data_IF_291339554685
#
_entry.id   IF_291339554685
#
_cell.length_a   1.000
_cell.length_b   1.000
_cell.length_c   1.000
_cell.angle_alpha   90.00
_cell.angle_beta   90.00
_cell.angle_gamma   90.00
#
_symmetry.space_group_name_H-M   'P 1'
#
loop_
_entity.id
_entity.type
_entity.pdbx_description
1 polymer ?
#
# COMPACT_ATOMS: atom_id res chain seq x y z
N UNK A 1 -42.94 19.50 -4.11
CA UNK A 1 -42.62 21.01 -3.48
C UNK A 1 -42.76 20.67 -1.65
N UNK A 2 -41.51 20.30 -1.26
CA UNK A 2 -41.39 20.25 0.18
C UNK A 2 -40.80 22.13 0.76
N UNK A 3 -41.06 22.50 1.64
CA UNK A 3 -41.32 23.69 2.09
C UNK A 3 -39.33 24.46 2.42
N UNK A 4 -39.08 25.05 1.97
CA UNK A 4 -37.87 25.82 2.17
C UNK A 4 -37.92 26.31 3.87
N UNK A 5 -37.37 24.87 4.41
CA UNK A 5 -37.20 25.38 6.19
C UNK A 5 -35.48 25.84 6.17
N UNK A 6 -35.77 27.51 6.26
CA UNK A 6 -34.98 28.53 6.73
C UNK A 6 -34.03 27.78 7.91
N UNK A 7 -32.86 27.57 7.93
CA UNK A 7 -32.31 26.85 9.06
C UNK A 7 -32.14 27.71 10.54
N UNK A 8 -32.68 27.32 11.30
CA UNK A 8 -33.26 27.89 12.73
C UNK A 8 -31.22 28.36 13.34
N UNK A 9 -31.45 29.87 13.65
CA UNK A 9 -30.47 29.82 14.41
C UNK A 9 -30.35 29.03 16.05
N UNK A 10 -29.19 27.72 15.87
CA UNK A 10 -29.15 27.13 17.17
C UNK A 10 -28.02 27.52 17.84
N UNK A 11 -28.56 27.75 18.94
CA UNK A 11 -27.46 28.06 19.75
C UNK A 11 -27.12 26.88 21.11
N UNK A 12 -28.12 25.65 21.34
CA UNK A 12 -27.36 24.46 21.52
C UNK A 12 -26.96 23.60 21.54
N UNK A 13 -26.06 22.93 22.23
CA UNK A 13 -25.15 21.65 21.44
C UNK A 13 -26.19 20.29 21.62
N UNK A 14 -27.29 20.65 22.05
CA UNK A 14 -28.72 19.55 22.03
C UNK A 14 -29.25 19.08 20.57
N UNK A 15 -29.36 20.00 20.07
CA UNK A 15 -29.70 20.15 18.80
C UNK A 15 -28.88 19.81 17.57
N UNK A 16 -29.28 18.57 17.01
CA UNK A 16 -28.86 18.20 15.68
C UNK A 16 -28.52 18.92 14.51
N UNK A 17 -27.61 19.33 13.86
CA UNK A 17 -27.48 20.03 12.80
C UNK A 17 -28.51 19.72 11.61
N UNK A 18 -29.05 21.07 11.47
CA UNK A 18 -29.38 21.08 10.09
C UNK A 18 -29.31 20.54 8.82
N UNK A 19 -28.00 21.08 8.50
CA UNK A 19 -26.74 20.71 7.30
C UNK A 19 -26.54 19.23 7.00
N UNK A 20 -27.70 18.02 7.57
CA UNK A 20 -27.10 16.33 7.41
C UNK A 20 -27.31 16.24 6.06
N UNK A 21 -28.20 17.09 5.41
CA UNK A 21 -28.50 17.33 3.26
C UNK A 21 -26.98 17.57 2.76
N UNK A 22 -26.02 17.42 2.92
CA UNK A 22 -25.28 17.30 1.58
C UNK A 22 -25.54 16.62 0.27
N UNK A 23 -25.56 17.63 -0.77
CA UNK A 23 -25.81 16.59 -2.11
C UNK A 23 -25.00 15.73 -2.60
N UNK A 24 -24.16 14.45 -2.27
CA UNK A 24 -24.12 13.58 -3.33
C UNK A 24 -22.87 13.41 -3.59
N UNK A 25 -21.71 13.63 -2.45
CA UNK A 25 -20.22 13.91 -3.17
C UNK A 25 -20.59 12.16 -3.42
N UNK A 26 -20.08 11.41 -4.59
CA UNK A 26 -20.30 9.79 -4.88
C UNK A 26 -18.60 9.08 -3.95
N UNK A 27 -18.12 10.00 -3.57
CA UNK A 27 -16.70 9.85 -2.81
C UNK A 27 -16.62 9.62 -1.08
N UNK A 28 -17.49 10.40 -0.67
CA UNK A 28 -17.55 10.90 0.77
C UNK A 28 -18.02 10.00 1.91
N UNK A 29 -16.99 9.28 2.53
CA UNK A 29 -17.37 8.26 3.54
C UNK A 29 -17.64 8.88 4.95
N UNK A 30 -17.40 10.06 4.98
CA UNK A 30 -17.57 10.86 6.23
C UNK A 30 -18.94 10.53 7.22
N UNK A 31 -20.22 10.22 6.10
CA UNK A 31 -21.35 9.78 6.51
C UNK A 31 -21.33 8.33 6.32
N UNK A 32 -22.33 8.09 6.58
CA UNK A 32 -22.74 6.46 7.13
C UNK A 32 -23.21 5.99 5.66
N UNK A 33 -24.03 6.92 5.28
CA UNK A 33 -25.44 6.83 4.10
C UNK A 33 -25.54 8.14 3.20
N UNK A 34 -25.71 8.28 2.11
CA UNK A 34 -25.98 9.18 1.08
C UNK A 34 -27.71 9.17 1.33
N UNK A 35 -28.50 9.49 2.01
CA UNK A 35 -29.86 9.53 2.69
C UNK A 35 -30.59 10.15 1.19
N UNK A 36 -29.69 11.31 0.38
CA UNK A 36 -30.23 12.35 -0.29
C UNK A 36 -30.40 11.82 -1.40
N UNK A 37 -29.00 10.88 -1.98
CA UNK A 37 -29.25 10.19 -3.61
C UNK A 37 -29.84 8.92 -3.15
N UNK A 38 -29.66 8.32 -2.15
CA UNK A 38 -30.72 6.90 -2.24
C UNK A 38 -32.42 7.66 -2.38
N UNK A 39 -32.34 8.79 -1.63
CA UNK A 39 -34.37 9.35 -1.63
C UNK A 39 -34.50 9.73 -3.15
N UNK A 40 -33.45 10.33 -3.61
CA UNK A 40 -33.41 10.55 -5.04
C UNK A 40 -34.07 9.99 -6.16
N UNK A 41 -32.58 8.69 -6.05
CA UNK A 41 -33.18 7.21 -6.91
C UNK A 41 -34.73 6.54 -6.73
N UNK A 42 -34.91 6.51 -5.35
CA UNK A 42 -35.88 5.83 -4.86
C UNK A 42 -37.25 6.52 -5.30
N UNK A 43 -37.60 8.02 -5.19
CA UNK A 43 -38.63 8.73 -5.32
C UNK A 43 -39.00 9.28 -7.17
N UNK A 44 -38.34 8.73 -7.89
CA UNK A 44 -37.51 9.57 -9.20
C UNK A 44 -37.00 8.67 -9.97
N UNK A 45 -37.74 7.69 -10.89
CA UNK A 45 -37.50 6.48 -12.21
C UNK A 45 -36.16 7.32 -13.34
N UNK A 46 -36.66 8.49 -13.28
CA UNK A 46 -35.42 9.52 -14.32
C UNK A 46 -34.30 9.74 -13.81
N UNK A 47 -33.88 9.42 -12.26
CA UNK A 47 -32.53 9.35 -11.60
C UNK A 47 -31.92 8.23 -11.46
N UNK A 48 -32.72 7.14 -11.98
CA UNK A 48 -32.05 6.19 -11.23
C UNK A 48 -30.63 5.51 -11.93
N UNK A 49 -30.17 6.91 -13.57
CA UNK A 49 -29.21 6.66 -13.64
C UNK A 49 -27.97 7.06 -12.93
N UNK A 50 -28.10 7.64 -11.36
CA UNK A 50 -27.59 7.85 -10.50
C UNK A 50 -27.03 6.40 -9.69
N UNK A 51 -27.91 5.68 -9.69
CA UNK A 51 -27.45 4.04 -8.84
C UNK A 51 -25.83 3.71 -8.73
N UNK A 52 -24.85 4.04 -10.03
CA UNK A 52 -24.07 3.46 -9.82
C UNK A 52 -22.76 4.28 -9.01
N UNK A 53 -23.34 5.49 -9.21
CA UNK A 53 -22.41 6.62 -7.80
C UNK A 53 -22.84 6.13 -6.75
N UNK A 54 -23.83 5.96 -6.25
CA UNK A 54 -24.33 5.43 -5.21
C UNK A 54 -23.55 4.13 -4.49
N UNK A 55 -23.59 3.06 -5.68
CA UNK A 55 -22.90 1.83 -5.48
C UNK A 55 -21.34 1.81 -5.36
N UNK A 56 -21.16 3.00 -5.67
CA UNK A 56 -19.23 2.95 -5.78
C UNK A 56 -18.77 4.09 -4.76
N UNK A 57 -19.95 5.05 -3.88
CA UNK A 57 -20.05 5.16 -3.00
C UNK A 57 -19.98 4.36 -1.59
N UNK A 58 -21.06 3.65 -1.81
CA UNK A 58 -21.01 2.53 -0.77
C UNK A 58 -20.15 1.13 -0.48
N UNK A 59 -19.40 1.01 -1.90
CA UNK A 59 -18.13 0.16 -1.89
C UNK A 59 -17.11 0.79 -0.77
N UNK A 60 -16.77 2.36 -0.90
CA UNK A 60 -15.52 2.70 -0.26
C UNK A 60 -16.05 2.68 1.16
N UNK A 61 -17.09 2.69 1.62
CA UNK A 61 -17.59 2.98 3.00
C UNK A 61 -17.87 1.52 3.69
N UNK A 62 -16.69 1.08 3.70
CA UNK A 62 -16.64 -0.60 4.50
C UNK A 62 -16.01 -0.68 5.55
N UNK A 63 -16.62 -0.99 6.72
CA UNK A 63 -16.02 -0.71 8.25
C UNK A 63 -14.72 -1.31 8.21
N UNK A 64 -14.63 -2.51 7.82
CA UNK A 64 -13.19 -3.08 7.94
C UNK A 64 -13.17 -3.79 6.41
N UNK A 65 -11.50 -2.76 6.23
CA UNK A 65 -11.08 -3.26 4.78
C UNK A 65 -9.47 -3.33 4.82
N UNK A 66 -9.09 -3.80 6.24
CA UNK A 66 -7.61 -4.39 6.52
C UNK A 66 -7.38 -5.49 5.13
N UNK A 67 -7.95 -5.97 4.70
CA UNK A 67 -7.25 -7.00 3.42
C UNK A 67 -7.16 -7.01 2.44
N UNK A 68 -7.84 -5.17 1.79
CA UNK A 68 -7.41 -4.95 1.09
C UNK A 68 -6.08 -3.90 0.85
N UNK A 69 -5.71 -3.51 2.44
CA UNK A 69 -4.34 -2.62 2.55
C UNK A 69 -3.04 -3.43 2.84
N UNK A 70 -2.13 -2.27 2.67
CA UNK A 70 -0.36 -3.14 3.01
C UNK A 70 -0.79 -2.57 4.24
N UNK A 71 0.19 -3.49 4.99
CA UNK A 71 0.70 -3.48 6.54
C UNK A 71 1.31 -2.61 6.92
N UNK A 72 1.93 -2.01 5.76
CA UNK A 72 2.74 -0.81 5.98
C UNK A 72 2.41 0.58 5.67
N UNK A 73 2.46 1.80 6.39
CA UNK A 73 2.50 3.14 5.72
C UNK A 73 3.39 3.33 4.62
N UNK A 74 3.02 4.31 4.04
CA UNK A 74 2.69 4.59 2.31
C UNK A 74 4.17 4.77 2.06
N UNK A 75 5.19 5.68 3.52
CA UNK A 75 6.52 5.33 3.46
C UNK A 75 7.29 3.84 3.65
N UNK A 76 6.66 2.76 3.66
CA UNK A 76 7.19 1.67 4.00
C UNK A 76 7.00 1.14 5.24
N UNK A 77 7.21 1.82 6.18
CA UNK A 77 7.44 1.64 7.42
C UNK A 77 5.59 0.80 8.31
N UNK A 78 5.94 -0.07 9.44
CA UNK A 78 4.80 -0.99 10.23
C UNK A 78 4.68 0.36 10.84
N UNK A 79 3.41 0.95 11.48
CA UNK A 79 3.15 1.57 12.19
C UNK A 79 1.93 0.98 13.48
N UNK A 80 2.31 1.06 14.80
CA UNK A 80 1.11 0.47 15.76
C UNK A 80 1.07 1.37 16.40
N UNK A 81 -0.37 1.45 17.03
CA UNK A 81 -1.46 1.83 17.95
C UNK A 81 -1.99 1.50 18.74
N UNK A 82 -1.90 2.02 19.98
CA UNK A 82 -2.78 1.51 21.30
C UNK A 82 -4.16 1.91 21.68
N UNK A 83 -4.90 0.71 21.31
CA UNK A 83 -6.21 1.15 21.20
C UNK A 83 -6.86 0.68 22.62
N UNK A 84 -7.71 1.56 23.30
CA UNK A 84 -8.73 0.64 24.75
C UNK A 84 -9.62 -0.19 24.07
N UNK A 85 -9.61 -1.10 24.26
CA UNK A 85 -10.30 -2.10 24.24
C UNK A 85 -12.12 -1.36 25.12
N UNK A 86 -13.19 -1.29 24.18
CA UNK A 86 -14.37 -0.55 25.12
C UNK A 86 -14.88 -2.09 26.02
N UNK A 87 -14.76 -1.82 27.58
CA UNK A 87 -15.24 -2.59 28.54
C UNK A 87 -14.61 -3.40 29.05
N UNK A 88 -12.91 -3.23 28.88
CA UNK A 88 -11.98 -3.60 29.65
C UNK A 88 -10.88 -2.50 29.92
N UNK A 89 -10.04 -2.80 30.56
CA UNK A 89 -8.75 -1.97 31.58
C UNK A 89 -7.29 -2.65 30.16
N UNK A 90 -7.75 -3.24 29.90
CA UNK A 90 -6.88 -3.84 28.69
C UNK A 90 -6.73 -2.63 27.43
N UNK A 91 -5.30 -2.57 26.92
CA UNK A 91 -4.80 -1.53 25.90
C UNK A 91 -4.33 -2.95 24.82
N UNK A 92 -5.39 -2.61 23.48
CA UNK A 92 -4.50 -3.40 22.46
C UNK A 92 -3.65 -2.72 21.59
N UNK A 93 -2.81 -3.61 20.89
CA UNK A 93 -1.75 -2.92 19.76
C UNK A 93 -2.27 -3.61 18.69
N UNK A 94 -2.94 -2.82 17.88
CA UNK A 94 -2.76 -2.95 16.46
C UNK A 94 -2.45 -2.02 15.16
N UNK A 95 -1.96 -2.93 14.32
CA UNK A 95 -1.32 -2.06 13.36
C UNK A 95 -2.34 -0.96 12.40
N UNK A 96 -1.70 0.12 12.11
CA UNK A 96 -2.15 1.34 11.18
C UNK A 96 -1.80 0.64 10.00
N UNK A 97 -2.84 0.44 9.32
CA UNK A 97 -2.61 0.10 7.22
C UNK A 97 -2.45 0.78 6.66
N UNK A 98 -1.47 0.62 5.95
CA UNK A 98 -1.50 1.87 4.64
C UNK A 98 -1.91 1.92 3.49
N UNK A 99 -1.61 2.35 2.47
CA UNK A 99 -2.40 2.75 1.60
C UNK A 99 -3.31 1.57 0.96
N UNK A 100 -4.39 0.99 -0.40
CA UNK A 100 -4.83 0.10 -0.93
C UNK A 100 -3.62 -1.21 -1.48
N UNK A 101 -3.88 -2.30 -1.63
CA UNK A 101 -2.50 -3.00 -2.52
C UNK A 101 -2.64 -3.14 -3.99
N UNK A 102 -1.79 -3.50 -4.72
CA UNK A 102 -1.92 -3.07 -6.07
C UNK A 102 -3.45 -3.94 -6.67
N UNK A 103 -3.80 -4.83 -6.28
CA UNK A 103 -5.14 -5.35 -6.75
C UNK A 103 -6.28 -4.51 -6.66
N UNK A 104 -6.22 -4.10 -5.14
CA UNK A 104 -7.15 -3.08 -4.89
C UNK A 104 -7.38 -1.72 -5.38
N UNK A 105 -6.32 -1.14 -5.53
CA UNK A 105 -6.19 -0.07 -6.33
C UNK A 105 -6.20 0.36 -8.39
N UNK A 106 -6.34 -1.21 -8.43
CA UNK A 106 -6.90 -1.66 -10.22
C UNK A 106 -8.18 -1.64 -9.77
N UNK A 107 -8.83 -2.52 -8.93
CA UNK A 107 -10.20 -3.06 -8.97
C UNK A 107 -11.00 -1.75 -8.59
N UNK A 108 -10.38 -0.43 -7.86
CA UNK A 108 -11.14 0.90 -8.03
C UNK A 108 -11.32 1.70 -9.06
N UNK A 109 -10.04 1.84 -9.77
CA UNK A 109 -10.26 2.12 -11.18
C UNK A 109 -11.14 1.88 -12.29
N UNK A 110 -11.16 0.22 -11.90
CA UNK A 110 -11.82 -0.16 -12.82
C UNK A 110 -13.42 0.02 -12.67
N UNK A 111 -13.86 0.64 -11.03
CA UNK A 111 -15.04 0.67 -10.55
C UNK A 111 -15.41 2.10 -11.03
N UNK A 112 -14.23 2.90 -10.51
CA UNK A 112 -14.84 4.56 -11.40
C UNK A 112 -15.27 4.69 -12.62
N UNK A 113 -14.09 4.14 -13.43
CA UNK A 113 -14.80 4.00 -15.37
C UNK A 113 -15.66 2.83 -15.40
N UNK A 114 -15.96 2.32 -14.94
CA UNK A 114 -17.29 1.28 -15.05
C UNK A 114 -18.52 2.72 -13.99
N UNK A 115 -18.68 3.10 -13.08
CA UNK A 115 -19.51 3.42 -13.05
C UNK A 115 -19.51 5.05 -14.19
N UNK A 116 -18.25 5.56 -14.19
CA UNK A 116 -18.83 6.47 -15.19
C UNK A 116 -19.15 6.50 -16.65
N UNK A 117 -18.61 4.81 -17.24
CA UNK A 117 -19.43 4.42 -18.65
C UNK A 117 -21.06 4.18 -18.39
N UNK A 118 -21.66 3.48 -17.36
CA UNK A 118 -22.99 3.53 -16.86
C UNK A 118 -23.34 4.55 -16.60
N UNK A 119 -23.20 5.62 -16.05
CA UNK A 119 -23.79 7.39 -16.32
C UNK A 119 -24.00 7.29 -17.25
N UNK A 120 -22.93 7.65 -17.70
CA UNK A 120 -22.97 8.53 -19.36
C UNK A 120 -23.72 8.00 -20.55
N UNK A 121 -24.04 6.25 -20.40
CA UNK A 121 -25.18 5.70 -21.32
C UNK A 121 -26.72 5.77 -20.74
N UNK A 122 -26.99 5.96 -19.09
CA UNK A 122 -28.21 6.27 -18.58
C UNK A 122 -28.87 7.34 -18.07
N UNK A 123 -27.78 8.23 -17.95
CA UNK A 123 -28.06 10.24 -17.85
C UNK A 123 -28.64 10.87 -18.77
N UNK A 124 -29.62 11.24 -18.53
CA UNK A 124 -30.20 12.70 -19.67
C UNK A 124 -28.91 13.59 -20.32
N UNK A 125 -29.45 14.06 -21.49
CA UNK A 125 -28.90 14.71 -22.43
C UNK A 125 -27.46 15.54 -21.91
N UNK A 126 -27.71 16.57 -20.74
CA UNK A 126 -26.89 17.19 -20.78
C UNK A 126 -26.11 16.51 -19.12
N UNK A 127 -25.92 15.59 -19.58
CA UNK A 127 -24.89 14.61 -18.26
C UNK A 127 -24.25 13.64 -18.62
N UNK A 128 -24.39 13.63 -20.02
CA UNK A 128 -23.73 12.50 -20.77
C UNK A 128 -22.19 12.45 -21.03
N UNK A 129 -21.80 13.72 -20.91
CA UNK A 129 -20.00 13.95 -20.85
C UNK A 129 -19.75 14.25 -19.02
N UNK A 130 -20.53 14.26 -18.08
CA UNK A 130 -19.92 13.83 -16.77
C UNK A 130 -18.92 12.87 -16.68
N UNK A 131 -17.26 13.43 -16.27
CA UNK A 131 -16.57 12.88 -15.70
C UNK A 131 -16.37 12.46 -14.45
N UNK A 132 -16.09 11.38 -13.75
CA UNK A 132 -15.77 11.36 -12.71
C UNK A 132 -14.40 11.18 -12.26
N UNK A 133 -13.90 10.75 -13.29
CA UNK A 133 -12.15 11.02 -13.16
C UNK A 133 -11.43 11.39 -14.52
N UNK A 134 -10.99 12.39 -14.42
CA UNK A 134 -10.51 13.04 -16.00
C UNK A 134 -8.93 12.33 -16.42
N UNK A 135 -8.74 12.63 -17.44
CA UNK A 135 -7.39 11.74 -17.97
C UNK A 135 -6.01 12.59 -17.56
N UNK A 136 -5.94 13.60 -16.88
CA UNK A 136 -4.93 14.35 -16.20
C UNK A 136 -5.23 13.32 -14.61
N UNK A 137 -5.92 13.63 -14.11
CA UNK A 137 -5.85 12.62 -12.81
C UNK A 137 -5.82 11.33 -13.52
N UNK A 138 -6.12 10.47 -13.89
CA UNK A 138 -5.70 8.90 -14.89
C UNK A 138 -4.02 9.11 -14.85
N UNK A 139 -3.53 10.31 -15.77
CA UNK A 139 -2.13 10.02 -15.76
C UNK A 139 -1.18 10.55 -14.93
N UNK A 140 -2.09 10.93 -13.31
CA UNK A 140 -1.20 10.94 -12.15
C UNK A 140 -1.45 10.00 -11.29
N UNK A 141 -2.25 8.67 -11.48
CA UNK A 141 -2.89 7.69 -10.95
C UNK A 141 -1.26 6.78 -11.81
N UNK A 142 -1.46 6.94 -13.41
CA UNK A 142 -0.37 5.87 -13.61
C UNK A 142 1.37 6.46 -13.12
N UNK A 143 1.64 7.48 -13.07
CA UNK A 143 2.57 8.39 -12.54
C UNK A 143 3.19 7.62 -11.21
N UNK A 144 1.77 7.47 -10.32
CA UNK A 144 2.10 7.15 -9.15
C UNK A 144 2.78 5.78 -8.97
N UNK A 145 1.81 4.56 -9.71
CA UNK A 145 2.04 3.20 -9.68
C UNK A 145 3.54 3.36 -10.27
N UNK A 146 3.59 3.53 -11.44
CA UNK A 146 5.10 3.68 -12.30
C UNK A 146 6.15 4.13 -11.65
N UNK A 147 6.16 4.93 -10.59
CA UNK A 147 7.40 5.86 -10.52
C UNK A 147 7.54 5.67 -8.78
N UNK A 148 6.32 5.63 -7.77
CA UNK A 148 6.59 5.71 -6.63
C UNK A 148 6.31 3.97 -5.97
N UNK A 149 5.05 4.03 -6.32
CA UNK A 149 4.78 2.22 -6.65
C UNK A 149 6.02 1.00 -7.57
N UNK A 150 6.44 1.60 -7.96
CA UNK A 150 7.06 0.99 -9.48
C UNK A 150 6.79 -0.17 -9.94
N UNK A 151 5.28 -0.11 -10.13
CA UNK A 151 4.31 -1.05 -10.66
C UNK A 151 4.90 -0.82 -12.35
N UNK A 152 6.14 -1.53 -13.06
CA UNK A 152 6.14 -1.01 -14.55
C UNK A 152 5.54 -2.62 -15.32
N UNK A 153 3.88 -2.95 -14.61
CA UNK A 153 3.50 -3.48 -15.82
C UNK A 153 2.63 -2.72 -16.42
N UNK A 154 2.60 -1.70 -15.43
CA UNK A 154 1.36 -0.10 -16.51
C UNK A 154 0.07 -0.59 -16.95
N UNK A 155 -0.59 -1.22 -15.32
CA UNK A 155 -1.82 -2.14 -15.98
C UNK A 155 -3.44 -0.83 -15.99
N UNK A 156 -2.96 0.15 -15.74
CA UNK A 156 -3.66 1.86 -15.73
C UNK A 156 -4.68 2.02 -17.70
N UNK A 157 -3.29 1.50 -18.53
CA UNK A 157 -3.97 2.04 -19.65
C UNK A 157 -4.65 0.65 -20.66
N UNK A 158 -4.34 -0.90 -19.53
CA UNK A 158 -5.57 -2.21 -20.35
C UNK A 158 -6.66 -1.31 -19.16
N UNK A 159 -6.74 -0.98 -17.96
CA UNK A 159 -7.42 -1.30 -17.10
C UNK A 159 -8.48 -0.07 -18.42
N UNK A 160 -8.64 1.06 -18.42
CA UNK A 160 -8.79 1.94 -19.17
C UNK A 160 -9.26 1.57 -20.32
N UNK A 161 -8.52 1.05 -21.55
CA UNK A 161 -8.85 0.45 -22.53
C UNK A 161 -10.13 -0.73 -22.56
N UNK A 162 -9.92 -1.70 -21.57
CA UNK A 162 -11.11 -2.94 -21.12
C UNK A 162 -12.62 -2.12 -20.84
N UNK A 163 -12.84 -1.38 -20.30
CA UNK A 163 -13.52 -0.10 -19.70
C UNK A 163 -14.67 0.50 -20.91
N UNK A 164 -13.72 1.25 -21.43
CA UNK A 164 -14.22 2.72 -22.14
C UNK A 164 -14.22 2.38 -23.69
N UNK A 165 -13.33 1.24 -24.06
CA UNK A 165 -13.20 0.20 -25.87
C UNK A 165 -12.52 1.74 -26.35
N UNK A 166 -12.06 2.57 -25.72
CA UNK A 166 -10.67 3.46 -26.12
C UNK A 166 -9.36 3.13 -25.62
N UNK A 167 -8.58 3.43 -26.66
CA UNK A 167 -6.74 3.40 -26.14
C UNK A 167 -6.39 4.87 -24.72
N UNK A 168 -6.06 4.34 -24.02
CA UNK A 168 -5.52 5.68 -23.15
C UNK A 168 -4.45 5.98 -23.60
N UNK A 169 -4.61 7.32 -23.70
CA UNK A 169 -3.50 8.49 -24.09
C UNK A 169 -2.82 9.05 -23.34
N UNK A 170 -1.87 9.18 -22.46
CA UNK A 170 -1.63 9.83 -21.58
C UNK A 170 -1.00 11.30 -21.97
N UNK A 171 -1.29 12.17 -21.22
CA UNK A 171 -0.97 13.51 -21.71
C UNK A 171 0.30 13.87 -21.23
N UNK A 172 1.14 12.88 -20.94
CA UNK A 172 2.88 13.47 -20.29
C UNK A 172 3.68 12.91 -21.57
N UNK A 173 4.41 13.82 -21.77
CA UNK A 173 5.36 13.70 -22.93
C UNK A 173 6.31 12.56 -22.37
N UNK A 174 6.61 11.50 -23.61
CA UNK A 174 7.00 10.15 -23.48
C UNK A 174 6.63 9.18 -22.74
N UNK A 175 5.48 9.10 -21.77
CA UNK A 175 4.29 8.32 -21.39
C UNK A 175 4.41 6.96 -22.30
N UNK A 176 4.91 5.87 -21.85
CA UNK A 176 5.03 4.51 -22.23
C UNK A 176 6.17 4.06 -23.23
N UNK A 177 7.55 4.35 -23.04
CA UNK A 177 8.55 4.36 -23.43
C UNK A 177 9.20 3.64 -22.19
N UNK A 178 8.85 2.33 -21.81
CA UNK A 178 9.50 1.80 -20.60
C UNK A 178 10.51 0.44 -21.38
N UNK A 179 11.51 0.44 -20.54
CA UNK A 179 12.17 -0.81 -20.62
C UNK A 179 11.97 -2.04 -19.97
N UNK A 180 11.09 -1.88 -19.36
CA UNK A 180 10.73 -2.43 -18.47
C UNK A 180 9.34 -3.15 -18.60
N UNK A 181 8.33 -4.32 -19.01
CA UNK A 181 7.29 -4.70 -19.06
C UNK A 181 6.44 -5.13 -18.38
N UNK A 182 5.21 -5.87 -18.47
CA UNK A 182 4.34 -6.99 -18.59
C UNK A 182 5.14 -8.49 -18.66
N UNK A 183 6.25 -8.42 -19.28
CA UNK A 183 6.55 -9.57 -19.36
C UNK A 183 7.68 -9.64 -18.72
N UNK A 184 8.17 -8.62 -18.03
CA UNK A 184 9.71 -8.93 -17.35
C UNK A 184 8.57 -8.75 -15.92
N UNK A 185 7.63 -8.25 -15.58
CA UNK A 185 6.83 -8.12 -14.15
C UNK A 185 6.81 -9.58 -13.65
N UNK A 186 5.64 -10.19 -15.28
CA UNK A 186 5.56 -11.68 -15.20
C UNK A 186 6.35 -12.70 -14.92
N UNK A 187 8.16 -12.50 -15.48
CA UNK A 187 9.33 -13.37 -14.95
C UNK A 187 9.14 -13.05 -13.83
N UNK A 188 9.13 -11.89 -13.05
CA UNK A 188 10.04 -11.33 -11.61
C UNK A 188 9.00 -12.49 -10.96
N UNK A 189 7.67 -12.36 -10.68
CA UNK A 189 6.59 -12.85 -10.45
C UNK A 189 6.88 -14.24 -10.18
N UNK A 190 7.34 -15.17 -11.36
CA UNK A 190 7.40 -16.95 -11.33
C UNK A 190 8.87 -17.33 -10.39
N UNK A 191 9.60 -16.10 -10.82
CA UNK A 191 11.26 -16.58 -10.02
C UNK A 191 11.09 -16.31 -8.44
N UNK A 192 10.00 -15.60 -8.25
CA UNK A 192 10.19 -14.75 -6.40
C UNK A 192 9.21 -15.83 -5.59
N UNK A 193 9.84 -16.02 -4.78
CA UNK A 193 8.98 -17.06 -3.39
C UNK A 193 8.08 -16.37 -2.99
N UNK A 194 8.24 -15.14 -2.69
CA UNK A 194 7.09 -14.21 -2.06
C UNK A 194 7.36 -13.04 -2.46
N UNK A 195 5.68 -12.35 -1.88
CA UNK A 195 5.10 -11.23 -2.43
C UNK A 195 6.26 -9.71 -2.30
N UNK A 196 6.83 -10.22 -1.41
CA UNK A 196 7.66 -8.66 -0.40
C UNK A 196 9.46 -9.00 -1.09
N UNK A 197 9.32 -10.26 -1.33
CA UNK A 197 10.60 -10.10 -2.39
C UNK A 197 10.76 -9.75 -3.58
N UNK A 198 9.59 -9.95 -3.96
CA UNK A 198 8.95 -9.59 -5.39
C UNK A 198 8.94 -8.43 -5.46
N UNK A 199 8.59 -8.09 -4.53
CA UNK A 199 8.31 -5.87 -4.61
C UNK A 199 9.90 -5.56 -4.35
N UNK A 200 11.04 -6.22 -3.53
CA UNK A 200 11.88 -5.63 -3.15
C UNK A 200 13.02 -5.72 -4.57
N UNK A 201 12.84 -6.50 -5.14
CA UNK A 201 13.19 -6.97 -6.89
C UNK A 201 12.47 -5.75 -8.17
N UNK A 202 11.71 -5.49 -8.45
CA UNK A 202 10.69 -5.02 -9.04
C UNK A 202 11.48 -3.34 -8.38
N UNK A 203 11.49 -2.88 -7.04
CA UNK A 203 12.00 -1.52 -6.84
C UNK A 203 13.58 -1.36 -7.27
N UNK A 204 13.76 -2.28 -7.21
CA UNK A 204 15.64 -1.99 -7.22
C UNK A 204 15.52 -2.27 -8.52
N UNK A 205 15.15 -2.91 -9.70
CA UNK A 205 15.01 -2.95 -11.27
C UNK A 205 14.68 -1.61 -11.50
N UNK A 206 13.03 -1.09 -11.24
CA UNK A 206 12.62 0.16 -11.44
C UNK A 206 13.32 1.63 -10.86
N UNK A 207 14.63 1.59 -9.79
CA UNK A 207 15.11 2.51 -9.33
C UNK A 207 16.51 2.61 -10.21
N UNK A 208 16.86 1.71 -10.33
CA UNK A 208 18.17 1.27 -11.68
C UNK A 208 17.95 2.00 -12.72
N UNK A 209 16.79 1.91 -13.13
CA UNK A 209 16.14 2.41 -14.86
C UNK A 209 16.20 3.82 -14.67
N UNK A 210 15.59 4.14 -13.53
CA UNK A 210 15.07 5.61 -13.33
C UNK A 210 16.46 6.24 -13.60
N UNK A 211 17.25 6.10 -12.53
CA UNK A 211 18.67 6.78 -12.40
C UNK A 211 19.29 6.68 -13.60
N UNK A 212 19.29 5.35 -14.83
CA UNK A 212 20.03 5.28 -16.14
C UNK A 212 19.48 6.44 -16.99
N UNK A 213 18.40 6.75 -17.13
CA UNK A 213 17.87 7.77 -17.79
C UNK A 213 18.86 9.10 -17.69
N UNK A 214 19.15 9.68 -15.98
CA UNK A 214 19.52 10.78 -15.61
C UNK A 214 21.59 11.15 -16.29
N UNK A 215 21.30 12.25 -16.33
CA UNK A 215 22.67 12.74 -16.81
C UNK A 215 23.63 12.72 -16.18
N UNK A 216 23.37 12.45 -14.62
CA UNK A 216 23.66 12.55 -13.11
C UNK A 216 23.59 12.05 -12.17
N UNK A 217 23.92 10.30 -12.08
CA UNK A 217 23.23 9.11 -10.95
C UNK A 217 23.75 9.36 -9.78
N UNK A 218 23.90 10.73 -9.02
CA UNK A 218 23.94 11.19 -7.72
C UNK A 218 22.81 10.96 -7.06
N UNK A 219 23.14 9.94 -5.54
CA UNK A 219 22.12 9.12 -4.53
C UNK A 219 21.71 7.94 -5.28
N UNK A 220 22.28 7.58 -6.30
CA UNK A 220 21.58 6.02 -6.51
C UNK A 220 21.43 4.72 -5.48
N UNK A 221 22.59 4.95 -4.81
CA UNK A 221 22.73 3.94 -4.08
C UNK A 221 22.11 4.12 -2.55
N UNK A 222 22.09 5.61 -2.02
CA UNK A 222 20.85 5.90 -1.06
C UNK A 222 19.37 5.43 -1.54
N UNK A 223 19.37 5.66 -2.58
CA UNK A 223 17.25 4.98 -3.55
C UNK A 223 17.88 3.81 -3.36
N UNK A 224 18.80 2.67 -3.89
CA UNK A 224 18.83 1.32 -3.42
C UNK A 224 18.49 0.75 -2.23
N UNK A 225 19.58 1.44 -1.24
CA UNK A 225 19.08 0.63 0.33
C UNK A 225 17.74 0.75 0.64
N UNK A 226 16.82 1.77 0.26
CA UNK A 226 15.35 1.95 0.49
C UNK A 226 14.56 0.78 0.64
N UNK A 227 14.67 0.26 -0.50
CA UNK A 227 13.79 -0.76 -0.70
C UNK A 227 14.24 -1.68 0.54
N UNK A 228 15.27 -2.15 0.67
CA UNK A 228 15.63 -3.14 2.09
C UNK A 228 14.64 -2.91 3.24
N UNK A 229 14.93 -1.52 3.49
CA UNK A 229 14.55 -0.96 4.61
C UNK A 229 12.92 -1.62 4.81
N UNK A 230 12.38 -1.60 4.03
CA UNK A 230 10.37 -1.50 3.78
C UNK A 230 9.94 -2.91 3.12
N UNK A 231 11.12 -3.42 2.17
CA UNK A 231 10.59 -4.64 1.26
C UNK A 231 11.52 -5.86 2.08
N UNK A 232 12.16 -6.32 2.55
CA UNK A 232 13.19 -7.19 3.00
C UNK A 232 12.73 -7.83 3.91
N UNK A 233 11.70 -8.08 4.39
CA UNK A 233 11.28 -8.61 5.55
C UNK A 233 9.64 -9.08 5.16
N UNK A 234 9.14 -10.79 5.39
CA UNK A 234 7.80 -11.29 5.08
C UNK A 234 6.76 -10.13 6.43
N UNK A 235 5.96 -10.20 6.12
CA UNK A 235 4.62 -9.18 7.03
C UNK A 235 5.19 -9.59 8.80
N UNK A 236 4.81 -11.04 8.30
CA UNK A 236 5.17 -11.24 10.32
C UNK A 236 6.79 -10.45 10.78
N UNK A 237 7.65 -11.05 10.22
CA UNK A 237 9.05 -10.54 10.52
C UNK A 237 9.02 -8.88 10.61
N UNK A 238 8.08 -8.15 9.74
CA UNK A 238 7.99 -6.76 10.06
C UNK A 238 7.27 -6.33 11.39
N UNK A 239 6.39 -7.55 11.34
CA UNK A 239 5.78 -7.01 12.68
C UNK A 239 6.13 -7.00 13.69
N UNK A 240 7.10 -8.13 14.16
CA UNK A 240 7.85 -8.19 14.92
C UNK A 240 9.20 -7.62 15.18
N UNK A 241 9.50 -6.92 14.47
CA UNK A 241 10.74 -5.86 14.34
C UNK A 241 9.87 -4.62 14.63
N UNK A 242 8.76 -4.26 14.28
CA UNK A 242 7.75 -3.17 14.78
C UNK A 242 7.94 -3.38 15.96
N UNK A 243 7.36 -4.24 16.65
CA UNK A 243 6.65 -4.31 18.31
C UNK A 243 8.38 -4.16 18.63
N UNK A 244 9.56 -5.09 18.90
CA UNK A 244 10.35 -4.79 19.21
C UNK A 244 11.16 -3.55 19.40
N UNK A 245 11.05 -2.85 18.37
CA UNK A 245 11.43 -1.09 17.86
C UNK A 245 10.69 -0.54 19.11
N UNK A 246 9.00 -0.80 19.16
CA UNK A 246 8.19 0.22 19.95
C UNK A 246 8.98 -0.17 21.47
N UNK A 247 9.42 -1.44 22.15
CA UNK A 247 9.62 -1.72 23.45
C UNK A 247 10.57 -1.10 24.04
N UNK A 248 11.55 -1.09 22.67
CA UNK A 248 13.18 -0.58 23.00
C UNK A 248 12.41 0.80 23.00
N UNK A 249 11.54 1.92 22.21
CA UNK A 249 11.62 3.12 22.87
C UNK A 249 10.67 3.45 24.08
N UNK A 250 9.97 2.50 24.37
CA UNK A 250 8.75 3.03 25.55
C UNK A 250 10.09 2.52 26.82
N UNK A 251 10.96 1.22 26.89
CA UNK A 251 11.54 1.52 27.62
C UNK A 251 13.03 2.15 27.80
N UNK A 252 13.20 3.01 26.86
CA UNK A 252 14.26 4.01 26.56
C UNK A 252 13.65 5.49 27.43
N UNK A 253 12.61 5.35 27.23
CA UNK A 253 11.52 7.03 27.45
C UNK A 253 11.01 6.47 29.49
N UNK A 254 11.13 5.24 29.68
CA UNK A 254 10.45 5.09 31.00
C UNK A 254 12.60 4.67 32.11
N UNK A 255 13.34 4.56 31.09
CA UNK A 255 14.72 4.50 31.88
C UNK A 255 14.54 3.44 32.15
N UNK A 256 13.99 1.81 31.66
CA UNK A 256 14.39 0.58 32.58
C UNK A 256 14.93 0.15 31.25
N UNK A 257 16.48 0.29 31.20
CA UNK A 257 17.53 -0.25 30.47
C UNK A 257 17.97 -2.02 30.21
N UNK A 258 17.08 -2.34 31.49
CA UNK A 258 17.36 -3.93 31.66
C UNK A 258 16.27 -5.06 31.10
N UNK A 259 15.17 -3.94 30.69
CA UNK A 259 14.22 -4.58 29.90
C UNK A 259 14.74 -4.88 28.16
N UNK A 260 15.33 -3.54 27.67
CA UNK A 260 16.23 -3.32 26.49
C UNK A 260 17.05 -5.00 26.61
N UNK A 261 18.06 -5.20 27.60
CA UNK A 261 18.83 -5.91 27.73
C UNK A 261 18.47 -7.54 26.95
N UNK A 262 17.20 -7.63 28.03
CA UNK A 262 16.08 -9.13 27.75
C UNK A 262 15.52 -9.23 26.31
N UNK A 263 15.36 -8.08 25.62
CA UNK A 263 14.82 -7.87 23.91
C UNK A 263 16.12 -8.17 22.93
N UNK A 264 17.29 -7.94 23.54
CA UNK A 264 18.04 -8.45 22.79
C UNK A 264 18.96 -9.52 22.95
N UNK A 265 18.44 -10.51 23.99
CA UNK A 265 19.13 -11.12 24.79
C UNK A 265 19.02 -12.46 23.35
N UNK A 266 20.00 -13.17 22.94
CA UNK A 266 20.16 -14.46 22.12
C UNK A 266 19.01 -14.99 22.81
N UNK A 267 18.31 -15.75 21.63
CA UNK A 267 17.21 -17.35 22.24
C UNK A 267 18.27 -18.28 22.44
N UNK A 268 18.31 -19.00 23.52
CA UNK A 268 18.71 -20.09 23.79
C UNK A 268 18.92 -21.04 23.03
N UNK A 269 19.38 -21.67 21.81
CA UNK A 269 18.67 -22.71 20.73
C UNK A 269 18.11 -23.90 21.83
N UNK A 270 17.02 -24.08 21.88
CA UNK A 270 16.55 -25.46 22.58
C UNK A 270 17.80 -26.41 22.53
N UNK A 271 17.73 -27.04 23.68
CA UNK A 271 18.81 -28.27 23.94
C UNK A 271 18.14 -29.26 23.55
N UNK A 272 18.70 -29.91 22.32
CA UNK A 272 18.45 -30.78 21.37
C UNK A 272 19.55 -30.78 20.68
N UNK A 273 21.07 -31.37 21.30
CA UNK A 273 22.16 -31.31 20.02
C UNK A 273 21.78 -33.37 19.09
N UNK A 274 22.13 -32.62 17.97
CA UNK A 274 22.94 -33.96 16.93
C UNK A 274 24.16 -34.12 17.39
N UNK A 275 24.90 -34.92 17.75
CA UNK A 275 26.27 -34.40 17.28
C UNK A 275 26.87 -34.49 15.93
N UNK A 276 27.48 -33.58 15.62
CA UNK A 276 28.89 -33.45 14.80
C UNK A 276 29.91 -33.96 14.77
N UNK A 277 29.95 -35.11 14.35
CA UNK A 277 31.71 -35.63 14.52
C UNK A 277 32.72 -34.70 13.42
N UNK A 278 33.38 -33.93 14.57
CA UNK A 278 34.24 -33.21 13.17
C UNK A 278 35.36 -34.27 12.79
N UNK A 279 35.09 -34.17 11.21
CA UNK A 279 36.09 -34.90 10.59
C UNK A 279 36.17 -33.09 9.41
N UNK A 280 37.78 -32.80 10.17
CA UNK A 280 38.39 -31.88 9.37
C UNK A 280 39.35 -31.22 9.75
N UNK A 281 40.45 -31.72 10.45
CA UNK A 281 41.45 -30.46 10.94
C UNK A 281 42.46 -30.58 9.68
N UNK A 282 42.85 -29.27 8.93
CA UNK A 282 43.52 -28.86 7.97
C UNK A 282 44.98 -29.46 8.41
N UNK A 283 45.59 -29.64 7.62
CA UNK A 283 47.20 -30.02 7.50
C UNK A 283 48.08 -29.15 8.52
N UNK A 284 48.50 -29.49 8.88
CA UNK A 284 49.54 -28.32 9.48
C UNK A 284 50.76 -27.85 8.80
N UNK A 285 51.21 -26.95 8.62
CA UNK A 285 51.86 -26.10 7.53
C UNK A 285 53.59 -25.88 8.38
N UNK A 286 54.16 -27.01 7.63
CA UNK A 286 55.82 -26.93 7.99
C UNK A 286 55.90 -25.92 8.71
N UNK A 287 56.63 -25.71 9.86
CA UNK A 287 57.61 -24.89 10.24
C UNK A 287 59.08 -24.49 9.80
N UNK A 288 59.09 -23.01 9.80
CA UNK A 288 60.61 -22.17 9.41
C UNK A 288 62.07 -23.33 9.80
N UNK A 289 61.86 -24.04 11.00
CA UNK A 289 62.87 -24.91 11.40
C UNK A 289 62.86 -26.30 10.71
N UNK A 290 62.18 -26.87 10.25
CA UNK A 290 61.77 -27.84 9.72
C UNK A 290 62.15 -27.76 7.86
N UNK A 291 62.54 -26.68 7.53
CA UNK A 291 62.88 -26.77 6.39
C UNK A 291 64.48 -25.99 6.43
N UNK A 292 64.73 -25.42 7.04
CA UNK A 292 66.24 -25.18 7.17
C UNK A 292 67.23 -25.80 7.42
N UNK A 293 66.72 -27.04 8.03
CA UNK A 293 68.05 -27.89 8.98
C UNK A 293 66.97 -29.37 8.49
N UNK A 294 67.40 -29.54 7.74
CA UNK A 294 66.99 -31.25 7.14
C UNK A 294 67.10 -32.55 8.07
N UNK A 295 66.42 -33.19 8.27
CA UNK A 295 66.33 -34.27 9.25
C UNK A 295 67.63 -34.88 9.14
N UNK A 296 68.32 -34.86 10.28
CA UNK A 296 69.63 -35.61 10.29
C UNK A 296 69.23 -37.37 10.60
N UNK A 297 69.30 -38.14 9.62
CA UNK A 297 69.38 -39.28 9.61
C UNK A 297 70.15 -39.61 11.11
#
# INVERSE_FOLDING_TARGET
ATADNECPLVIDTSTPSCGSSRFGCWVCTLVAKDKSMEAMIQNDEEKEWMQPLLDLRNELDVENDLDRRDFRRRQGHVQLYERSVQGADTTEVVNIPGPYTKQWREEWLRRVLQAQAEVRRNAPSEMKDIELIALEELSEIRRIWLEEFHEFDDSLPRIYEAVTSTPFRDPRPNAGNSLLGEDEWSILEEICDDSMQFELIARLLDTERQYQTMSRRKGVIEALEKPFDTSSRPRDEAMDYARSRRLVQQAATSGEVDAIKQLFAPEQPEAGQPELQDQDQPPEAPTWGAMKFGART
#
